data_IF_933507564527
#
_entry.id   IF_933507564527
#
_cell.length_a   1.000
_cell.length_b   1.000
_cell.length_c   1.000
_cell.angle_alpha   90.00
_cell.angle_beta   90.00
_cell.angle_gamma   90.00
#
_symmetry.space_group_name_H-M   'P 1'
#
loop_
_entity.id
_entity.type
_entity.pdbx_description
1 polymer ?
#
# COMPACT_ATOMS: atom_id res chain seq x y z
N UNK A 1 -5.44 -19.83 33.36
CA UNK A 1 -4.26 -19.68 32.31
C UNK A 1 -4.70 -18.57 31.38
N UNK A 2 -4.19 -17.12 31.87
CA UNK A 2 -4.18 -16.21 31.00
C UNK A 2 -3.64 -15.83 29.83
N UNK A 3 -4.52 -15.81 28.46
CA UNK A 3 -3.58 -15.95 27.04
C UNK A 3 -3.51 -14.43 27.34
N UNK A 4 -2.43 -13.86 26.82
CA UNK A 4 -2.18 -12.25 26.00
C UNK A 4 -2.06 -12.48 25.53
N UNK A 5 -2.93 -11.64 24.27
CA UNK A 5 -3.11 -11.38 22.96
C UNK A 5 -1.85 -9.85 22.65
N UNK A 6 -0.66 -9.89 22.73
CA UNK A 6 0.26 -8.86 22.35
C UNK A 6 0.14 -8.44 21.35
N UNK A 7 -1.12 -7.36 20.76
CA UNK A 7 -1.30 -6.45 19.45
C UNK A 7 0.00 -5.04 19.73
N UNK A 8 0.83 -6.09 19.41
CA UNK A 8 1.92 -4.51 18.06
C UNK A 8 1.42 -4.38 17.63
N UNK A 9 1.05 -2.87 17.65
CA UNK A 9 0.67 -1.42 16.93
C UNK A 9 2.28 -1.56 16.42
N UNK A 10 2.89 -1.86 15.21
CA UNK A 10 3.67 -1.22 14.43
C UNK A 10 3.39 0.24 13.95
N UNK A 11 3.67 1.33 14.76
CA UNK A 11 3.33 2.67 13.88
C UNK A 11 4.75 2.73 13.29
N UNK A 12 4.67 3.10 11.81
CA UNK A 12 5.69 3.53 11.20
C UNK A 12 5.78 4.88 11.41
N UNK A 13 6.49 5.46 11.91
CA UNK A 13 7.02 6.95 11.45
C UNK A 13 7.17 7.56 10.60
N UNK A 14 6.00 8.10 9.53
CA UNK A 14 6.45 8.24 8.14
C UNK A 14 6.95 9.60 8.57
N UNK A 15 8.03 9.42 8.19
CA UNK A 15 9.23 11.00 8.04
C UNK A 15 8.77 11.00 6.55
N UNK A 16 8.94 12.53 6.39
CA UNK A 16 8.86 13.46 5.24
C UNK A 16 9.43 12.65 4.27
N UNK A 17 9.33 12.06 3.42
CA UNK A 17 9.92 12.25 2.08
C UNK A 17 8.71 12.38 1.36
N UNK A 18 8.51 13.16 0.58
CA UNK A 18 7.42 13.25 -0.18
C UNK A 18 7.66 12.59 -1.35
N UNK A 19 7.09 11.26 -1.40
CA UNK A 19 6.89 10.65 -2.62
C UNK A 19 4.94 9.87 -2.50
N UNK A 20 5.05 10.28 -3.84
CA UNK A 20 3.14 9.93 -3.37
C UNK A 20 2.67 8.60 -3.72
N UNK A 21 2.38 8.64 -2.50
CA UNK A 21 1.87 7.12 -1.82
C UNK A 21 1.01 6.31 -3.19
N UNK A 22 1.07 5.54 -3.98
CA UNK A 22 0.07 4.94 -4.93
C UNK A 22 -0.51 3.40 -4.79
N UNK A 23 -1.57 3.15 -4.77
CA UNK A 23 -1.87 1.86 -4.40
C UNK A 23 -1.91 1.04 -6.02
N UNK A 24 -0.96 -0.52 -5.98
CA UNK A 24 -0.77 -1.43 -6.77
C UNK A 24 -1.83 -2.62 -6.66
N UNK A 25 -2.30 -2.83 -7.56
CA UNK A 25 -2.95 -4.27 -7.67
C UNK A 25 -2.74 -4.77 -8.88
N UNK A 26 -2.38 -6.20 -8.71
CA UNK A 26 -1.82 -7.07 -9.59
C UNK A 26 -1.57 -8.45 -9.82
N UNK A 27 -1.17 -8.92 -10.95
CA UNK A 27 -0.59 -10.32 -10.95
C UNK A 27 0.53 -10.58 -10.54
N UNK A 28 1.36 -11.26 -9.82
CA UNK A 28 2.89 -11.68 -9.20
C UNK A 28 2.84 -12.91 -9.87
N UNK A 29 3.98 -12.92 -9.76
CA UNK A 29 4.28 -13.88 -10.15
C UNK A 29 6.32 -15.15 -9.00
N UNK A 30 6.07 -15.84 -8.47
CA UNK A 30 7.20 -16.40 -7.71
C UNK A 30 8.13 -17.27 -8.26
N UNK A 31 8.99 -16.66 -8.12
CA UNK A 31 9.87 -17.78 -9.08
C UNK A 31 10.55 -19.18 -7.81
N UNK A 32 10.44 -20.47 -7.68
CA UNK A 32 10.30 -21.14 -7.37
C UNK A 32 9.84 -22.51 -7.18
N UNK A 33 9.99 -23.61 -6.68
CA UNK A 33 9.74 -25.05 -7.05
C UNK A 33 8.22 -24.98 -6.28
N UNK A 34 7.72 -24.71 -5.09
CA UNK A 34 6.86 -24.57 -4.92
C UNK A 34 5.63 -23.36 -5.18
N UNK A 35 5.84 -22.16 -6.30
CA UNK A 35 5.43 -21.02 -6.16
C UNK A 35 4.96 -20.86 -7.84
N UNK A 36 4.39 -19.95 -8.11
CA UNK A 36 3.57 -19.57 -9.23
C UNK A 36 2.79 -18.79 -9.25
N UNK A 37 1.69 -18.40 -10.58
CA UNK A 37 0.94 -17.02 -10.49
C UNK A 37 0.28 -16.85 -9.39
N UNK A 38 -0.15 -15.40 -8.82
CA UNK A 38 -0.89 -15.23 -7.88
C UNK A 38 -1.41 -13.57 -8.16
N UNK A 39 -1.77 -12.96 -6.60
CA UNK A 39 -2.27 -12.03 -7.19
C UNK A 39 -1.69 -10.87 -5.99
N UNK A 40 -1.62 -9.85 -5.96
CA UNK A 40 -0.76 -9.13 -4.81
C UNK A 40 -1.47 -7.62 -4.78
N UNK A 41 -1.20 -6.89 -4.05
CA UNK A 41 -1.32 -5.47 -3.56
C UNK A 41 -0.56 -4.99 -3.05
N UNK A 42 0.04 -3.99 -3.38
CA UNK A 42 1.27 -3.77 -2.51
C UNK A 42 1.11 -1.55 -2.50
N UNK A 43 1.55 -1.32 -1.56
CA UNK A 43 1.54 0.09 -1.58
C UNK A 43 3.23 0.93 -2.26
N UNK A 44 3.08 1.34 -3.34
CA UNK A 44 3.82 2.24 -3.96
C UNK A 44 4.55 3.55 -3.23
N UNK A 45 5.86 3.65 -3.64
CA UNK A 45 5.98 5.01 -3.36
C UNK A 45 7.44 5.45 -4.10
N UNK A 46 6.67 6.59 -5.39
CA UNK A 46 7.40 7.65 -6.15
C UNK A 46 7.46 8.60 -5.98
N UNK A 47 9.02 9.14 -6.58
CA UNK A 47 9.55 10.61 -6.34
C UNK A 47 8.85 11.07 -7.82
N UNK A 48 8.50 12.10 -7.62
CA UNK A 48 8.05 13.05 -8.74
C UNK A 48 8.63 13.16 -9.91
N UNK A 49 9.87 13.03 -9.63
CA UNK A 49 10.93 12.92 -11.10
C UNK A 49 11.49 11.64 -11.66
N UNK A 50 11.60 10.72 -10.84
CA UNK A 50 12.01 9.50 -11.87
C UNK A 50 10.49 8.45 -11.67
N UNK A 51 10.49 8.10 -12.52
CA UNK A 51 9.11 6.70 -12.57
C UNK A 51 9.59 5.67 -11.78
N UNK A 52 10.27 5.18 -11.16
CA UNK A 52 10.73 4.31 -9.77
C UNK A 52 9.89 4.52 -8.77
N UNK A 53 9.48 3.60 -8.56
CA UNK A 53 8.27 3.09 -7.70
C UNK A 53 9.38 2.24 -6.68
N UNK A 54 9.34 2.79 -5.33
CA UNK A 54 9.83 1.29 -4.16
C UNK A 54 7.84 0.82 -3.94
N UNK A 55 7.93 -0.88 -3.96
CA UNK A 55 7.04 -1.35 -3.80
C UNK A 55 7.22 -2.10 -2.22
N UNK A 56 5.78 -2.53 -1.45
CA UNK A 56 5.85 -3.78 -0.63
C UNK A 56 4.56 -3.36 0.05
N UNK A 57 3.93 -4.99 -0.09
CA UNK A 57 2.71 -5.24 0.70
C UNK A 57 1.94 -6.52 0.89
N UNK A 58 1.28 -7.47 0.19
CA UNK A 58 0.89 -8.78 0.17
C UNK A 58 0.48 -9.71 -1.47
N UNK A 59 0.63 -10.78 -1.18
CA UNK A 59 0.68 -11.37 -2.36
C UNK A 59 -0.55 -12.57 -1.93
N UNK A 60 -1.19 -13.43 -2.83
CA UNK A 60 -1.64 -14.27 -2.36
C UNK A 60 -1.38 -15.64 -3.80
N UNK A 61 -0.74 -16.47 -3.27
CA UNK A 61 -0.77 -17.72 -4.11
C UNK A 61 -1.57 -19.46 -4.21
N UNK A 62 -3.11 -18.47 -5.03
CA UNK A 62 -4.20 -20.15 -4.45
C UNK A 62 -3.21 -21.52 -5.11
N UNK A 63 -2.72 -21.53 -5.80
CA UNK A 63 -1.82 -22.52 -6.55
C UNK A 63 -0.66 -23.26 -6.09
N UNK A 64 -0.04 -22.61 -4.86
CA UNK A 64 1.12 -22.20 -4.31
C UNK A 64 0.88 -23.74 -3.44
N UNK A 65 1.96 -24.81 -3.43
CA UNK A 65 2.07 -26.37 -2.25
C UNK A 65 2.57 -25.69 -1.06
N UNK A 66 2.66 -24.53 -0.49
CA UNK A 66 3.54 -24.28 0.80
C UNK A 66 2.23 -23.26 0.97
N UNK A 67 3.30 -21.99 1.96
CA UNK A 67 2.56 -20.60 2.12
C UNK A 67 1.96 -20.14 0.81
N UNK A 68 0.43 -19.69 0.79
CA UNK A 68 -0.40 -19.37 -0.02
C UNK A 68 -0.49 -18.08 0.36
N UNK A 69 0.68 -17.32 1.09
CA UNK A 69 0.57 -15.73 1.53
C UNK A 69 1.69 -15.36 1.26
N UNK A 70 1.87 -14.08 0.57
CA UNK A 70 3.45 -13.91 0.54
C UNK A 70 3.23 -11.86 1.31
N UNK A 71 4.54 -11.62 1.76
CA UNK A 71 5.14 -9.94 1.59
C UNK A 71 6.32 -9.75 0.71
N UNK A 72 5.72 -9.56 -0.45
CA UNK A 72 6.54 -9.03 -1.41
C UNK A 72 7.17 -7.79 -0.81
N UNK A 73 8.38 -7.43 -1.10
CA UNK A 73 9.24 -6.02 -1.45
C UNK A 73 9.84 -6.32 -2.31
N UNK A 74 10.33 -4.78 -3.20
CA UNK A 74 10.79 -5.10 -4.39
C UNK A 74 10.88 -2.97 -4.66
N UNK A 75 11.66 -3.45 -6.17
CA UNK A 75 11.16 -1.76 -7.01
C UNK A 75 10.95 -2.11 -8.20
N UNK A 76 10.34 -1.17 -8.92
CA UNK A 76 9.64 -0.99 -10.50
C UNK A 76 9.64 0.05 -10.81
N UNK A 77 8.77 0.19 -12.13
CA UNK A 77 8.71 1.29 -12.77
C UNK A 77 7.08 1.60 -13.31
N UNK A 78 6.40 2.84 -12.84
CA UNK A 78 5.06 3.18 -13.02
C UNK A 78 5.36 4.11 -14.54
N UNK A 79 4.69 3.59 -15.05
CA UNK A 79 3.46 3.75 -16.54
C UNK A 79 2.48 5.20 -15.89
N UNK A 80 1.96 5.28 -17.09
CA UNK A 80 0.21 5.97 -16.56
C UNK A 80 -0.56 5.48 -16.00
N UNK A 81 -0.65 3.87 -15.93
CA UNK A 81 -1.91 3.75 -15.11
C UNK A 81 -1.57 2.38 -14.80
N UNK A 82 -0.58 1.71 -15.49
CA UNK A 82 0.26 0.13 -15.13
C UNK A 82 1.48 0.45 -14.69
N UNK A 83 1.84 -0.70 -14.03
CA UNK A 83 3.16 -0.70 -13.40
C UNK A 83 4.05 -2.17 -13.22
N UNK A 84 5.31 -2.01 -13.48
CA UNK A 84 6.16 -3.80 -13.20
C UNK A 84 6.73 -3.10 -11.67
N UNK A 85 6.79 -4.36 -11.26
CA UNK A 85 7.96 -4.23 -10.03
C UNK A 85 8.54 -5.59 -10.12
N UNK A 86 9.93 -5.80 -9.55
CA UNK A 86 10.80 -6.93 -9.17
C UNK A 86 10.82 -6.93 -7.76
N UNK A 87 11.21 -8.28 -7.21
CA UNK A 87 11.51 -8.14 -5.88
C UNK A 87 11.54 -9.09 -5.56
N UNK A 88 11.77 -9.31 -4.06
CA UNK A 88 11.65 -10.62 -3.60
C UNK A 88 10.61 -10.79 -2.62
N UNK A 89 10.18 -11.77 -2.27
CA UNK A 89 8.84 -12.04 -1.10
C UNK A 89 9.67 -12.68 -0.06
N UNK A 90 9.99 -11.97 1.16
CA UNK A 90 10.47 -12.51 1.90
C UNK A 90 9.67 -13.67 3.17
N UNK A 91 8.53 -13.80 2.76
CA UNK A 91 7.54 -15.16 3.27
C UNK A 91 7.82 -16.05 2.76
N UNK A 92 8.17 -15.92 1.44
CA UNK A 92 7.86 -17.21 0.45
C UNK A 92 9.49 -17.42 0.46
N UNK A 93 10.56 -16.67 0.61
CA UNK A 93 11.73 -16.62 0.58
C UNK A 93 11.99 -17.07 -0.97
N UNK A 94 11.52 -16.00 -1.97
CA UNK A 94 11.37 -16.18 -3.40
C UNK A 94 11.40 -14.74 -4.30
N UNK A 95 12.21 -14.85 -5.55
CA UNK A 95 12.54 -13.67 -5.86
C UNK A 95 10.85 -13.41 -7.30
N UNK A 96 10.05 -12.33 -6.98
CA UNK A 96 8.71 -12.34 -7.81
C UNK A 96 8.74 -11.55 -8.65
N UNK A 97 8.04 -11.11 -9.32
CA UNK A 97 7.92 -9.91 -10.43
C UNK A 97 5.99 -9.94 -10.39
N UNK A 98 5.41 -8.99 -10.46
CA UNK A 98 4.78 -8.51 -10.80
C UNK A 98 4.37 -7.41 -11.72
N UNK A 99 3.12 -7.51 -12.43
CA UNK A 99 2.75 -6.11 -12.90
C UNK A 99 0.56 -6.47 -13.02
N UNK A 100 0.39 -4.86 -13.08
CA UNK A 100 -0.39 -4.28 -12.50
C UNK A 100 -1.18 -3.02 -13.03
N UNK A 101 -2.30 -2.09 -12.48
CA UNK A 101 -2.75 -1.34 -12.42
C UNK A 101 -2.08 -0.65 -11.14
N UNK A 102 -1.73 0.56 -11.56
CA UNK A 102 -1.66 1.60 -10.14
C UNK A 102 -2.50 2.53 -9.94
N UNK A 103 -3.21 2.97 -8.61
CA UNK A 103 -4.02 3.61 -8.36
C UNK A 103 -3.23 4.63 -7.50
N UNK A 104 -2.70 6.02 -8.00
CA UNK A 104 -2.16 6.85 -6.76
C UNK A 104 -3.69 7.90 -6.61
N UNK A 105 -4.24 7.76 -5.70
CA UNK A 105 -4.60 8.41 -4.99
C UNK A 105 -4.20 10.16 -5.02
N UNK A 106 -4.78 10.86 -6.08
CA UNK A 106 -4.67 12.22 -5.88
C UNK A 106 -5.22 12.54 -4.68
N UNK A 107 -4.48 13.47 -3.80
CA UNK A 107 -5.10 13.53 -2.54
C UNK A 107 -6.30 14.88 -3.20
N UNK A 108 -7.29 14.22 -2.71
CA UNK A 108 -8.32 14.84 -2.41
C UNK A 108 -7.82 15.82 -1.13
N UNK A 109 -7.69 17.01 -1.48
CA UNK A 109 -7.30 18.06 -0.43
C UNK A 109 -8.84 18.46 0.08
N UNK A 110 -9.20 17.22 1.16
CA UNK A 110 -9.83 17.23 2.24
C UNK A 110 -9.68 17.68 3.57
N UNK A 111 -8.38 18.49 3.10
CA UNK A 111 -8.05 19.74 4.31
C UNK A 111 -9.52 20.94 4.17
N UNK A 112 -10.66 20.61 4.95
CA UNK A 112 -10.74 21.45 5.89
C UNK A 112 -11.69 21.23 7.62
N UNK A 113 -10.87 21.19 8.21
CA UNK A 113 -11.78 20.59 9.99
C UNK A 113 -12.65 21.61 9.66
N UNK A 114 -13.96 21.30 9.88
CA UNK A 114 -14.40 22.41 10.07
C UNK A 114 -14.64 22.51 11.82
N UNK A 115 -14.00 22.97 12.50
CA UNK A 115 -14.00 23.20 13.76
C UNK A 115 -14.15 24.89 13.89
N UNK A 116 -15.61 25.12 13.92
CA UNK A 116 -16.13 26.53 14.41
C UNK A 116 -17.37 25.62 15.35
N UNK A 117 -17.08 26.42 16.65
CA UNK A 117 -17.72 25.88 17.57
C UNK A 117 -18.99 26.19 17.47
N UNK A 118 -19.76 25.10 18.28
CA UNK A 118 -21.38 25.19 18.92
C UNK A 118 -20.98 25.74 20.25
N UNK A 119 -21.17 27.31 19.60
CA UNK A 119 -21.28 28.47 20.97
C UNK A 119 -22.94 28.78 20.85
N UNK A 120 -23.98 29.12 21.86
CA UNK A 120 -25.33 29.35 21.91
C UNK A 120 -24.91 30.92 21.85
N UNK A 121 -26.60 31.32 22.32
CA UNK A 121 -26.92 32.74 21.47
C UNK A 121 -27.49 33.21 19.87
N UNK A 122 -28.62 33.69 19.67
CA UNK A 122 -29.69 34.26 20.80
C UNK A 122 -30.87 34.96 19.35
N UNK A 123 -31.85 34.98 19.92
CA UNK A 123 -33.06 35.60 19.19
C UNK A 123 -32.80 36.91 19.81
N UNK A 124 -32.82 37.73 18.26
CA UNK A 124 -32.79 39.29 18.18
C UNK A 124 -32.58 39.99 16.66
N UNK A 125 -34.15 40.07 16.22
CA UNK A 125 -34.18 41.14 15.37
C UNK A 125 -33.55 42.39 15.54
N UNK A 126 -33.77 43.80 15.08
CA UNK A 126 -34.53 43.67 13.57
C UNK A 126 -33.91 44.79 12.76
N UNK A 127 -33.98 44.75 11.43
CA UNK A 127 -34.62 45.99 10.78
C UNK A 127 -35.37 45.62 9.69
#
# INVERSE_FOLDING_TARGET
MKRVFLASAFVLATGTAQADVGAFVGITYAFGSNQGIGFTVQATSTRKQDRGILAAGLSYHPFATGSKVGLPVGVGYQWKDAAAIVGYDVLLKSPVVSGGYVDTRSKRRSAAPSGEGSGGEGSGGPV
#
